data_IF_331299790166
#
_entry.id   IF_331299790166
#
_cell.length_a   1.000
_cell.length_b   1.000
_cell.length_c   1.000
_cell.angle_alpha   90.00
_cell.angle_beta   90.00
_cell.angle_gamma   90.00
#
_symmetry.space_group_name_H-M   'P 1'
#
loop_
_entity.id
_entity.type
_entity.pdbx_description
1 polymer ?
#
# COMPACT_ATOMS: atom_id res chain seq x y z
N UNK A 1 1.69 -12.84 -8.49
CA UNK A 1 2.69 -11.91 -8.76
C UNK A 1 3.70 -11.90 -7.79
N UNK A 2 5.46 -11.55 -8.27
CA UNK A 2 6.32 -11.20 -7.08
C UNK A 2 6.24 -10.01 -6.96
N UNK A 3 6.17 -9.20 -5.39
CA UNK A 3 6.58 -7.57 -5.13
C UNK A 3 7.69 -7.79 -4.60
N UNK A 4 8.65 -6.44 -5.09
CA UNK A 4 9.90 -6.43 -4.30
C UNK A 4 9.61 -5.25 -4.02
N UNK A 5 10.31 -4.89 -2.64
CA UNK A 5 10.19 -3.72 -1.84
C UNK A 5 11.84 -2.89 -2.03
N UNK A 6 11.95 -1.83 -1.77
CA UNK A 6 13.32 -0.70 -2.16
C UNK A 6 13.78 -1.57 -1.12
N UNK A 7 13.95 -2.10 -0.14
CA UNK A 7 14.83 -3.42 0.62
C UNK A 7 15.45 -4.47 0.31
N UNK A 8 14.88 -4.95 -1.11
CA UNK A 8 14.87 -6.01 -1.55
C UNK A 8 14.26 -7.35 -0.81
N UNK A 9 13.45 -6.97 -0.16
CA UNK A 9 12.34 -7.66 0.01
C UNK A 9 11.34 -8.70 -0.82
N UNK A 10 11.40 -9.33 -1.08
CA UNK A 10 10.41 -10.11 -2.29
C UNK A 10 9.14 -10.49 -1.51
N UNK A 11 7.73 -10.72 -2.25
CA UNK A 11 6.99 -11.53 -1.66
C UNK A 11 6.18 -11.87 -2.73
N UNK A 12 5.65 -12.74 -2.63
CA UNK A 12 4.33 -13.90 -3.72
C UNK A 12 2.85 -13.20 -3.18
N UNK A 13 2.48 -12.46 -3.64
CA UNK A 13 0.93 -12.03 -3.57
C UNK A 13 0.00 -12.87 -3.10
N UNK A 14 0.23 -13.90 -4.14
CA UNK A 14 -0.65 -15.08 -4.41
C UNK A 14 -0.47 -15.72 -2.50
N UNK A 15 0.80 -16.17 -2.51
CA UNK A 15 0.74 -17.44 -1.05
C UNK A 15 1.25 -16.02 -0.21
N UNK A 16 1.73 -15.05 -0.17
CA UNK A 16 2.08 -14.07 1.12
C UNK A 16 1.02 -13.58 1.98
N UNK A 17 0.12 -13.16 0.99
CA UNK A 17 -1.08 -12.62 1.03
C UNK A 17 -2.49 -12.91 1.53
N UNK A 18 -3.09 -12.65 2.07
CA UNK A 18 -4.79 -13.72 1.78
C UNK A 18 -5.57 -12.46 0.72
N UNK A 19 -6.38 -13.00 0.28
CA UNK A 19 -7.54 -12.46 -0.59
C UNK A 19 -7.44 -11.44 -0.52
N UNK A 20 -8.30 -10.60 1.16
CA UNK A 20 -8.44 -9.95 1.40
C UNK A 20 -7.37 -8.65 1.31
N UNK A 21 -6.41 -8.95 1.59
CA UNK A 21 -5.22 -8.25 1.51
C UNK A 21 -5.07 -8.18 0.12
N UNK A 22 -4.88 -8.68 -1.01
CA UNK A 22 -4.60 -8.68 -2.00
C UNK A 22 -5.40 -7.12 -2.82
N UNK A 23 -6.97 -7.18 -2.86
CA UNK A 23 -7.49 -6.46 -3.00
C UNK A 23 -7.66 -5.29 -2.47
N UNK A 24 -7.27 -5.32 -1.36
CA UNK A 24 -7.04 -3.93 -0.15
C UNK A 24 -5.68 -3.19 -0.85
N UNK A 25 -4.87 -4.16 -1.14
CA UNK A 25 -3.46 -3.63 -2.13
C UNK A 25 -4.04 -3.23 -2.99
N UNK A 26 -4.04 -3.87 -4.26
CA UNK A 26 -4.83 -2.91 -5.30
C UNK A 26 -5.22 -1.84 -5.38
N UNK A 27 -6.16 -1.37 -4.09
CA UNK A 27 -6.47 0.24 -4.34
C UNK A 27 -5.76 0.97 -3.43
N UNK A 28 -4.38 0.35 -2.62
CA UNK A 28 -3.20 1.19 -2.02
C UNK A 28 -2.59 1.29 -3.58
N UNK A 29 -2.65 0.38 -4.42
CA UNK A 29 -1.83 1.10 -5.74
C UNK A 29 -2.01 1.79 -6.69
N UNK A 30 -3.68 2.03 -6.55
CA UNK A 30 -4.31 2.83 -7.40
C UNK A 30 -4.09 4.54 -6.09
N UNK A 31 -4.90 3.76 -5.41
CA UNK A 31 -4.12 5.74 -4.19
C UNK A 31 -2.78 6.46 -4.14
N UNK A 32 -1.83 5.58 -3.98
CA UNK A 32 -0.46 5.68 -4.32
C UNK A 32 -0.44 6.87 -5.41
N UNK A 33 -0.49 6.61 -6.35
CA UNK A 33 -0.82 7.30 -7.64
C UNK A 33 -1.58 8.61 -7.91
N UNK A 34 -2.60 8.75 -6.57
CA UNK A 34 -3.65 10.07 -6.76
C UNK A 34 -3.41 10.47 -5.61
N UNK A 35 -3.17 10.05 -4.56
CA UNK A 35 -2.45 10.86 -3.75
C UNK A 35 -1.79 12.38 -3.59
N UNK A 36 -2.03 13.59 -2.74
CA UNK A 36 -1.30 14.30 -2.52
C UNK A 36 -0.66 14.62 -1.44
N UNK A 37 -0.48 14.12 -0.55
CA UNK A 37 0.29 14.04 0.26
C UNK A 37 0.34 12.28 1.25
N UNK A 38 1.28 12.24 1.75
CA UNK A 38 1.70 11.18 2.56
C UNK A 38 0.75 10.45 3.53
N UNK A 39 0.25 12.62 4.19
CA UNK A 39 -1.04 12.00 5.15
C UNK A 39 -2.53 11.71 4.69
N UNK A 40 -2.35 12.03 3.50
CA UNK A 40 -3.42 11.59 2.44
C UNK A 40 -3.54 9.99 2.05
N UNK A 41 -2.59 10.13 1.72
CA UNK A 41 -2.21 8.33 1.58
C UNK A 41 -2.64 7.40 2.81
N UNK A 42 -1.91 7.87 3.88
CA UNK A 42 -2.28 6.90 4.91
C UNK A 42 -3.30 7.21 5.72
N UNK A 43 -4.15 8.10 5.86
CA UNK A 43 -5.16 8.19 5.72
C UNK A 43 -6.40 7.20 4.75
N UNK A 44 -6.43 7.22 3.90
CA UNK A 44 -6.58 5.95 3.03
C UNK A 44 -6.38 4.49 3.27
N UNK A 45 -5.01 4.79 3.92
CA UNK A 45 -4.49 3.09 3.88
C UNK A 45 -5.07 2.83 4.86
N UNK A 46 -5.45 3.54 6.20
CA UNK A 46 -6.26 3.00 7.21
C UNK A 46 -7.56 3.16 6.97
N UNK A 47 -8.33 3.82 6.44
CA UNK A 47 -9.59 3.44 6.13
C UNK A 47 -9.80 2.04 5.25
N UNK A 48 -8.49 1.89 4.20
CA UNK A 48 -9.05 0.56 3.60
C UNK A 48 -8.55 -0.74 4.33
N UNK A 49 -7.68 -0.56 5.15
CA UNK A 49 -7.67 -1.65 6.48
C UNK A 49 -8.55 -1.55 7.10
N UNK A 50 -9.40 -0.80 7.82
CA UNK A 50 -10.47 -1.09 8.56
C UNK A 50 -11.85 -1.50 7.58
N UNK A 51 -12.20 -1.08 7.11
CA UNK A 51 -13.13 -1.54 6.41
C UNK A 51 -13.26 -2.90 5.19
N UNK A 52 -11.75 -3.00 4.78
CA UNK A 52 -11.64 -4.20 4.41
C UNK A 52 -11.95 -4.51 2.69
N UNK A 53 -12.21 -5.40 1.93
CA UNK A 53 -13.00 -5.46 0.86
C UNK A 53 -14.26 -5.59 1.01
N UNK A 54 -14.80 -4.69 -0.20
CA UNK A 54 -16.43 -4.55 0.00
C UNK A 54 -16.95 -4.67 1.43
N UNK A 55 -16.31 -3.87 2.36
CA UNK A 55 -16.69 -3.40 3.75
C UNK A 55 -17.36 -4.88 4.47
N UNK A 56 -16.27 -5.65 4.64
CA UNK A 56 -16.18 -6.75 5.00
C UNK A 56 -15.58 -6.67 6.44
N UNK A 57 -14.99 -5.51 6.99
CA UNK A 57 -14.59 -4.84 8.30
C UNK A 57 -12.89 -5.53 8.41
N UNK A 58 -12.40 -4.64 9.78
CA UNK A 58 -10.87 -4.87 9.54
C UNK A 58 -10.32 -5.97 9.04
N UNK A 59 -8.94 -5.95 8.46
CA UNK A 59 -8.52 -6.89 8.17
C UNK A 59 -7.14 -7.18 9.41
N UNK A 60 -6.96 -8.02 8.98
CA UNK A 60 -5.72 -8.65 10.22
C UNK A 60 -4.15 -8.69 9.00
N UNK A 61 -3.49 -7.70 8.89
CA UNK A 61 -2.71 -7.40 8.78
C UNK A 61 -1.41 -8.30 8.73
N UNK A 62 -0.87 -9.63 7.60
CA UNK A 62 0.09 -10.34 7.33
C UNK A 62 1.56 -9.19 7.71
N UNK A 63 2.79 -10.15 7.95
CA UNK A 63 3.72 -9.35 7.80
C UNK A 63 4.51 -8.68 6.61
N UNK A 64 3.69 -9.56 5.47
CA UNK A 64 4.17 -9.08 4.24
C UNK A 64 3.16 -7.86 4.08
N UNK A 65 2.18 -7.64 4.19
CA UNK A 65 1.42 -6.74 3.54
C UNK A 65 1.91 -5.36 4.97
N UNK A 66 2.26 -5.63 5.94
CA UNK A 66 2.81 -4.36 6.84
C UNK A 66 4.18 -4.09 5.99
N UNK A 67 4.77 -4.79 5.39
CA UNK A 67 5.99 -4.48 4.46
C UNK A 67 5.74 -4.00 3.67
N UNK A 68 4.84 -4.69 2.70
CA UNK A 68 4.91 -3.84 1.23
C UNK A 68 3.86 -2.61 1.46
N UNK A 69 3.12 -2.18 2.63
CA UNK A 69 2.02 -1.04 3.10
C UNK A 69 3.08 -0.06 3.55
N UNK A 70 4.18 -0.59 4.43
CA UNK A 70 5.17 0.91 4.57
C UNK A 70 5.96 0.94 3.49
N UNK A 71 6.18 0.29 2.40
CA UNK A 71 7.36 0.38 1.32
C UNK A 71 6.36 1.26 0.54
N UNK A 72 5.02 1.43 0.19
CA UNK A 72 4.16 2.29 -0.97
C UNK A 72 4.14 3.12 -0.54
N UNK A 73 4.27 3.80 0.80
CA UNK A 73 4.38 4.96 1.54
C UNK A 73 5.42 5.45 1.45
N UNK A 74 6.43 5.22 1.47
CA UNK A 74 7.78 5.33 1.05
C UNK A 74 8.13 5.60 -0.43
N UNK A 75 7.27 4.93 -1.41
CA UNK A 75 7.33 5.37 -2.61
C UNK A 75 6.48 6.62 -2.94
N UNK A 76 5.20 6.81 -2.26
CA UNK A 76 4.46 8.43 -2.07
C UNK A 76 5.27 9.39 -2.02
N UNK A 77 6.20 9.12 -0.87
CA UNK A 77 6.56 10.12 -0.27
C UNK A 77 8.10 10.81 -1.56
N UNK A 78 8.83 9.29 -2.12
CA UNK A 78 9.51 10.12 -3.44
C UNK A 78 8.48 10.41 -4.51
N UNK A 79 7.79 9.75 -4.75
CA UNK A 79 6.50 10.87 -5.97
C UNK A 79 6.78 11.98 -5.67
N UNK A 80 6.17 12.54 -4.45
CA UNK A 80 5.96 13.64 -3.94
C UNK A 80 7.37 14.72 -3.87
N UNK A 81 8.22 14.05 -3.19
CA UNK A 81 9.68 14.74 -3.51
C UNK A 81 9.95 14.96 -5.07
N UNK A 82 10.10 14.50 -5.72
CA UNK A 82 10.42 14.29 -7.69
C UNK A 82 9.70 15.60 -8.39
N UNK A 83 8.22 15.40 -7.95
CA UNK A 83 7.37 16.42 -8.64
C UNK A 83 7.28 18.13 -7.92
N UNK A 84 7.97 18.22 -6.66
CA UNK A 84 8.34 19.54 -6.45
C UNK A 84 9.78 19.88 -7.01
N UNK A 85 10.52 18.52 -6.73
CA UNK A 85 11.86 18.99 -7.69
C UNK A 85 12.14 19.33 -9.39
N UNK A 86 11.33 18.42 -9.53
CA UNK A 86 11.04 19.09 -11.22
C UNK A 86 10.28 20.36 -11.61
N UNK A 87 10.07 21.11 -10.79
CA UNK A 87 9.57 22.34 -10.72
C UNK A 87 10.88 23.95 -10.63
#
# INVERSE_FOLDING_TARGET
MILTTRTGQSFDTETDLTAQERHVLQKLFLWKSMARSVDEFRKKKEEALQKGWNNSGPIRETEAMKVISQDLEHKVTLRLREEKGSS
#
